data_IF_229644004875
#
_entry.id   IF_229644004875
#
_cell.length_a   1.000
_cell.length_b   1.000
_cell.length_c   1.000
_cell.angle_alpha   90.00
_cell.angle_beta   90.00
_cell.angle_gamma   90.00
#
_symmetry.space_group_name_H-M   'P 1'
#
loop_
_entity.id
_entity.type
_entity.pdbx_description
1 polymer ?
#
# COMPACT_ATOMS: atom_id res chain seq x y z
N UNK A 1 -9.52 3.56 2.20
CA UNK A 1 -8.60 1.84 1.94
C UNK A 1 -7.10 2.29 2.59
N UNK A 2 -6.85 1.34 4.40
CA UNK A 2 -6.24 1.58 4.94
C UNK A 2 -4.85 1.72 4.34
N UNK A 3 -3.75 1.76 5.26
CA UNK A 3 -2.58 1.76 4.33
C UNK A 3 -1.95 0.50 5.16
N UNK A 4 -2.35 -0.29 5.69
CA UNK A 4 -2.38 -1.92 6.09
C UNK A 4 -2.58 -2.72 4.68
N UNK A 5 -3.86 -2.30 4.52
CA UNK A 5 -4.33 -2.71 3.59
C UNK A 5 -3.65 -2.86 1.85
N UNK A 6 -2.93 -1.55 1.70
CA UNK A 6 -2.14 -1.89 0.50
C UNK A 6 -0.73 -2.15 0.86
N UNK A 7 -0.04 -2.77 2.19
CA UNK A 7 1.06 -3.19 2.08
C UNK A 7 0.49 -4.83 1.74
N UNK A 8 -0.66 -5.76 1.30
CA UNK A 8 -0.94 -6.60 1.31
C UNK A 8 -1.42 -7.04 -0.36
N UNK A 9 -1.98 -6.06 -0.82
CA UNK A 9 -1.52 -5.78 -2.72
C UNK A 9 -0.41 -6.06 -3.40
N UNK A 10 -0.71 -7.35 -4.74
CA UNK A 10 0.07 -7.57 -5.42
C UNK A 10 -0.22 -7.08 -6.65
N UNK A 11 0.63 -7.30 -7.74
CA UNK A 11 0.15 -7.06 -9.66
C UNK A 11 1.31 -8.37 -9.92
N UNK A 12 1.38 -9.11 -9.12
CA UNK A 12 2.05 -10.47 -9.94
C UNK A 12 1.10 -11.12 -10.36
N UNK A 13 -0.10 -11.19 -10.57
CA UNK A 13 -1.17 -11.84 -11.19
C UNK A 13 -1.27 -10.98 -13.06
N UNK A 14 -0.27 -10.02 -13.08
CA UNK A 14 -0.50 -9.72 -14.28
C UNK A 14 0.84 -10.40 -15.22
N UNK A 15 0.14 -11.00 -16.53
CA UNK A 15 0.96 -10.88 -17.68
C UNK A 15 2.67 -10.70 -17.93
N UNK A 16 3.24 -11.28 -17.63
CA UNK A 16 5.02 -10.57 -17.73
C UNK A 16 5.64 -10.08 -16.57
N UNK A 17 4.33 -10.08 -15.59
CA UNK A 17 5.33 -9.13 -13.90
C UNK A 17 5.68 -9.93 -13.13
N UNK A 18 6.70 -9.73 -12.77
CA UNK A 18 7.55 -10.99 -12.25
C UNK A 18 8.22 -9.75 -10.49
N UNK A 19 8.36 -8.92 -10.77
CA UNK A 19 8.08 -7.83 -9.46
C UNK A 19 6.86 -7.25 -9.31
N UNK A 20 5.68 -7.50 -8.57
CA UNK A 20 4.33 -6.90 -8.44
C UNK A 20 3.99 -5.98 -7.12
N UNK A 21 5.00 -5.91 -6.12
CA UNK A 21 4.92 -5.59 -4.76
C UNK A 21 6.67 -4.62 -4.96
N UNK A 22 6.22 -3.68 -4.24
CA UNK A 22 5.10 -3.07 -3.56
C UNK A 22 4.53 -1.97 -4.99
N UNK A 23 3.35 -1.79 -4.71
CA UNK A 23 2.40 -1.25 -5.63
C UNK A 23 2.94 0.52 -4.99
N UNK A 24 3.16 1.25 -6.03
CA UNK A 24 3.70 2.36 -6.16
C UNK A 24 2.09 3.53 -5.49
N UNK A 25 2.01 4.00 -4.20
CA UNK A 25 0.60 5.21 -3.85
C UNK A 25 1.67 6.29 -4.12
N UNK A 26 0.18 7.30 -4.82
CA UNK A 26 1.04 8.81 -5.45
C UNK A 26 0.98 9.40 -3.95
N UNK A 27 0.67 9.36 -3.03
CA UNK A 27 0.09 9.75 -1.33
C UNK A 27 0.96 9.95 -1.07
N UNK A 28 0.98 11.38 -0.51
CA UNK A 28 2.91 11.44 0.01
C UNK A 28 2.67 11.91 1.80
N UNK A 29 2.15 10.56 2.49
CA UNK A 29 2.58 11.03 3.95
C UNK A 29 3.96 10.50 4.65
N UNK A 30 4.67 10.96 4.77
CA UNK A 30 6.10 10.49 4.63
C UNK A 30 6.92 11.12 6.11
N UNK A 31 6.40 11.50 6.88
CA UNK A 31 6.39 12.41 7.84
C UNK A 31 7.05 11.82 9.66
N UNK A 32 6.02 10.52 9.73
CA UNK A 32 5.80 9.93 11.39
C UNK A 32 6.59 8.66 11.24
N UNK A 33 7.23 8.01 10.81
CA UNK A 33 7.20 6.72 10.93
C UNK A 33 9.08 6.66 10.84
N UNK A 34 10.40 5.76 11.70
CA UNK A 34 11.33 5.72 11.30
C UNK A 34 11.71 4.94 10.33
N UNK A 35 12.59 4.85 9.49
CA UNK A 35 13.05 4.55 7.93
C UNK A 35 13.72 3.13 8.43
N UNK A 36 13.85 2.59 10.10
CA UNK A 36 14.14 1.53 10.43
C UNK A 36 13.93 0.75 11.30
N UNK A 37 13.34 0.08 11.94
CA UNK A 37 12.33 -0.74 13.03
C UNK A 37 13.56 -0.28 14.07
N UNK A 38 13.33 -0.31 15.33
CA UNK A 38 13.41 0.44 16.21
C UNK A 38 13.84 -1.03 17.39
N UNK A 39 14.70 -0.85 17.81
CA UNK A 39 14.79 -1.62 19.00
C UNK A 39 13.76 -2.03 20.27
N UNK A 40 13.49 -3.13 21.15
CA UNK A 40 12.46 -2.89 21.68
C UNK A 40 11.16 -2.10 21.50
N UNK A 41 10.85 -1.75 20.55
CA UNK A 41 9.58 -1.61 19.84
C UNK A 41 8.18 -2.26 19.92
N UNK A 42 7.93 -4.03 20.35
CA UNK A 42 7.24 -3.89 21.39
C UNK A 42 7.10 -3.40 23.02
N UNK A 43 7.36 -2.86 23.54
CA UNK A 43 7.08 -2.41 24.84
C UNK A 43 7.46 -0.82 24.40
N UNK A 44 7.02 -0.26 23.89
CA UNK A 44 7.38 1.18 23.12
C UNK A 44 6.37 1.55 22.53
N UNK A 45 4.51 1.56 23.46
CA UNK A 45 3.41 1.94 23.36
C UNK A 45 3.37 3.33 22.59
N UNK A 46 4.51 4.08 22.72
CA UNK A 46 4.00 5.21 21.92
C UNK A 46 4.27 4.90 19.85
N UNK A 47 5.62 4.32 20.25
CA UNK A 47 5.65 3.78 18.85
C UNK A 47 4.52 2.76 18.12
N UNK A 48 3.56 2.28 19.11
CA UNK A 48 2.42 1.52 19.00
C UNK A 48 1.54 2.33 18.03
N UNK A 49 1.02 2.79 19.05
CA UNK A 49 0.21 4.26 18.89
C UNK A 49 0.19 4.84 17.65
N UNK A 50 1.71 5.15 17.19
CA UNK A 50 1.80 6.04 15.90
C UNK A 50 1.60 4.81 14.73
N UNK A 51 2.45 3.91 14.93
CA UNK A 51 2.32 2.83 14.13
C UNK A 51 0.55 2.16 13.71
N UNK A 52 0.02 2.35 15.12
CA UNK A 52 -1.89 1.64 14.72
C UNK A 52 -2.43 3.13 13.84
N UNK A 53 -1.91 4.63 14.25
CA UNK A 53 -2.76 5.68 13.21
C UNK A 53 -1.93 5.30 12.07
N UNK A 54 -0.89 5.04 11.49
CA UNK A 54 -0.36 5.26 10.20
C UNK A 54 -0.98 3.90 9.24
N UNK A 55 -1.46 2.98 10.13
CA UNK A 55 -1.56 1.34 9.34
C UNK A 55 -2.95 1.07 9.95
N UNK A 56 -3.57 1.73 10.60
CA UNK A 56 -5.22 1.56 10.82
C UNK A 56 -6.24 2.64 10.70
N UNK A 57 -6.06 3.76 10.63
CA UNK A 57 -6.66 5.02 11.22
C UNK A 57 -6.99 6.03 9.83
N UNK A 58 -5.30 5.87 8.90
CA UNK A 58 -5.56 6.67 7.93
C UNK A 58 -5.77 6.05 6.49
N UNK A 59 -7.25 6.34 5.98
CA UNK A 59 -7.54 5.83 5.00
C UNK A 59 -6.99 6.87 3.79
N UNK A 60 -6.71 6.06 2.55
CA UNK A 60 -6.76 6.79 1.47
C UNK A 60 -8.32 6.23 0.38
N UNK A 61 -8.68 7.73 0.72
CA UNK A 61 -10.62 7.48 -0.19
C UNK A 61 -10.07 7.86 -1.63
N UNK A 62 -9.53 8.57 -2.39
CA UNK A 62 -9.64 8.57 -3.60
C UNK A 62 -7.93 8.59 -4.17
N UNK A 63 -7.61 7.44 -5.24
CA UNK A 63 -5.95 7.77 -5.43
C UNK A 63 -5.62 6.33 -6.94
N UNK A 64 -4.57 5.97 -7.05
CA UNK A 64 -4.35 4.78 -7.68
C UNK A 64 -3.09 4.36 -6.97
N UNK A 65 -2.97 2.90 -6.97
CA UNK A 65 -1.98 2.04 -6.94
C UNK A 65 -1.42 1.59 -8.16
N UNK A 66 0.22 2.23 -8.69
CA UNK A 66 0.67 1.81 -9.61
C UNK A 66 2.06 0.28 -9.98
N UNK A 67 1.55 -0.82 -10.54
CA UNK A 67 2.18 -1.74 -10.75
C UNK A 67 3.82 -1.47 -10.63
N UNK A 68 4.97 -1.77 -10.28
CA UNK A 68 6.29 -1.31 -10.26
C UNK A 68 7.40 -1.47 -11.40
N UNK A 69 6.77 -2.49 -12.34
CA UNK A 69 7.03 -3.15 -13.37
C UNK A 69 6.62 -2.81 -14.48
N UNK A 70 4.88 -3.28 -14.66
CA UNK A 70 4.21 -2.79 -15.83
C UNK A 70 3.70 -1.45 -15.88
N UNK A 71 3.77 -0.34 -15.02
CA UNK A 71 2.99 0.37 -14.56
C UNK A 71 1.51 0.75 -14.88
N UNK A 72 1.11 -0.73 -15.20
CA UNK A 72 -0.60 -0.61 -14.58
C UNK A 72 -1.12 -0.39 -13.66
N UNK A 73 -2.13 0.73 -13.33
CA UNK A 73 -2.93 1.71 -12.32
C UNK A 73 -4.00 0.67 -11.59
N UNK A 74 -4.31 1.18 -10.99
CA UNK A 74 -5.19 0.55 -10.24
C UNK A 74 -6.60 1.42 -9.25
N UNK A 75 -7.27 2.19 -10.00
CA UNK A 75 -7.83 3.27 -8.91
C UNK A 75 -8.34 3.09 -7.72
N UNK A 76 -8.71 3.42 -6.95
CA UNK A 76 -9.11 3.30 -5.50
C UNK A 76 -10.21 4.41 -5.55
N UNK A 77 -11.92 4.18 -5.40
CA UNK A 77 -12.86 5.03 -5.33
C UNK A 77 -13.49 4.64 -3.93
N UNK A 78 -13.92 6.06 -3.40
CA UNK A 78 -14.83 5.79 -2.36
C UNK A 78 -13.92 4.75 -1.37
N UNK A 79 -12.62 4.80 -1.53
CA UNK A 79 -11.34 3.94 -0.17
C UNK A 79 -11.76 2.55 -0.45
N UNK A 80 -11.98 2.28 -1.95
CA UNK A 80 -12.38 0.66 -2.18
C UNK A 80 -10.95 0.40 -3.70
N UNK A 81 -9.77 -0.29 -3.51
CA UNK A 81 -9.29 -0.22 -4.42
C UNK A 81 -10.23 -1.55 -5.36
N UNK A 82 -10.08 -1.13 -6.49
CA UNK A 82 -9.86 -2.09 -8.13
C UNK A 82 -8.85 -2.58 -8.27
N UNK A 83 -8.96 -3.93 -7.88
CA UNK A 83 -8.02 -5.00 -8.65
C UNK A 83 -8.46 -5.83 -9.19
N UNK A 84 -9.54 -5.77 -10.49
CA UNK A 84 -10.06 -6.43 -11.39
C UNK A 84 -8.77 -6.45 -12.87
N UNK A 85 -8.92 -7.15 -13.36
CA UNK A 85 -7.63 -7.85 -14.17
C UNK A 85 -9.14 -7.89 -15.74
N UNK A 86 -7.96 -7.48 -17.04
CA UNK A 86 -9.17 -7.25 -18.07
C UNK A 86 -8.23 -8.98 -18.55
N UNK A 87 -9.01 -9.89 -19.54
CA UNK A 87 -8.93 -10.99 -19.82
C UNK A 87 -7.23 -11.10 -20.58
N UNK A 88 -7.16 -9.82 -21.42
CA UNK A 88 -5.65 -9.94 -22.02
C UNK A 88 -4.67 -9.23 -21.35
N UNK A 89 -4.79 -9.17 -19.83
CA UNK A 89 -3.48 -8.68 -18.76
C UNK A 89 -2.98 -9.66 -17.89
N UNK A 90 -3.90 -11.07 -18.27
CA UNK A 90 -4.02 -12.18 -17.49
C UNK A 90 -2.98 -13.00 -17.97
#
# INVERSE_FOLDING_TARGET
MKLLTHNFLTSRCLKGVNVGYPLKIVLGHVGELPQALIEDYESNEDFLKKVHHVLLEVDVINGELVCPESGRKFPITSGIPNMLLNEDEV
#
